data_IF_665985328269
#
_entry.id   IF_665985328269
#
_cell.length_a   1.000
_cell.length_b   1.000
_cell.length_c   1.000
_cell.angle_alpha   90.00
_cell.angle_beta   90.00
_cell.angle_gamma   90.00
#
_symmetry.space_group_name_H-M   'P 1'
#
loop_
_entity.id
_entity.type
_entity.pdbx_description
1 polymer ?
#
# COMPACT_ATOMS: atom_id res chain seq x y z
N UNK A 1 -0.62 10.05 -8.48
CA UNK A 1 0.93 10.40 -8.64
C UNK A 1 1.27 9.03 -7.96
N UNK A 2 2.23 8.31 -8.71
CA UNK A 2 2.92 7.24 -8.50
C UNK A 2 4.24 7.29 -8.12
N UNK A 3 4.83 6.48 -7.00
CA UNK A 3 6.42 6.90 -6.58
C UNK A 3 6.81 5.31 -6.51
N UNK A 4 7.98 4.76 -7.68
CA UNK A 4 8.56 3.90 -7.29
C UNK A 4 9.30 3.83 -6.42
N UNK A 5 9.52 2.73 -5.40
CA UNK A 5 10.11 2.60 -3.92
C UNK A 5 11.29 1.44 -3.93
N UNK A 6 12.13 1.00 -4.37
CA UNK A 6 12.70 -0.28 -3.95
C UNK A 6 11.92 -1.07 -2.47
N UNK A 7 11.74 -2.23 -3.15
CA UNK A 7 11.01 -3.40 -2.32
C UNK A 7 12.38 -4.07 -1.22
N UNK A 8 13.57 -3.77 -1.53
CA UNK A 8 14.50 -5.00 -1.27
C UNK A 8 14.54 -4.83 0.44
N UNK A 9 14.47 -5.70 1.06
CA UNK A 9 14.95 -6.25 2.40
C UNK A 9 13.64 -5.33 3.48
N UNK A 10 12.36 -5.37 2.51
CA UNK A 10 11.16 -4.68 3.43
C UNK A 10 10.58 -5.75 4.16
N UNK A 11 10.44 -6.61 3.75
CA UNK A 11 9.63 -8.14 4.33
C UNK A 11 10.53 -8.41 5.72
N UNK A 12 12.14 -8.10 5.68
CA UNK A 12 12.64 -8.58 6.50
C UNK A 12 13.07 -7.45 7.72
N UNK A 13 12.59 -6.49 7.84
CA UNK A 13 13.03 -5.42 8.80
C UNK A 13 11.78 -5.47 9.40
N UNK A 14 11.66 -5.22 10.89
CA UNK A 14 10.32 -4.88 11.57
C UNK A 14 9.89 -3.41 11.49
N UNK A 15 8.58 -3.02 11.11
CA UNK A 15 8.35 -1.95 10.47
C UNK A 15 8.06 -1.04 12.23
N UNK A 16 7.98 -1.93 13.03
CA UNK A 16 7.95 -0.87 14.22
C UNK A 16 9.23 -0.53 14.65
N UNK A 17 9.88 -1.35 15.26
CA UNK A 17 11.17 -1.17 16.03
C UNK A 17 12.64 -0.99 14.95
N UNK A 18 12.44 -1.30 13.27
CA UNK A 18 13.82 -1.23 12.45
C UNK A 18 15.16 -2.64 12.66
N UNK A 19 14.38 -2.71 13.60
CA UNK A 19 15.44 -4.26 13.62
C UNK A 19 14.99 -5.77 12.79
N UNK A 20 15.88 -6.11 12.72
CA UNK A 20 16.00 -7.58 11.69
C UNK A 20 14.94 -8.21 12.43
N UNK A 21 14.04 -9.06 11.61
CA UNK A 21 13.05 -9.82 12.12
C UNK A 21 13.26 -11.49 11.45
N UNK A 22 12.59 -12.19 11.71
CA UNK A 22 12.41 -13.52 10.75
C UNK A 22 10.89 -13.81 10.04
N UNK A 23 11.33 -13.85 8.69
CA UNK A 23 10.25 -14.21 8.06
C UNK A 23 10.40 -15.68 7.49
N UNK A 24 9.14 -16.62 7.88
CA UNK A 24 8.75 -17.54 7.37
C UNK A 24 7.76 -17.68 6.35
N UNK A 25 7.31 -17.79 5.16
CA UNK A 25 6.37 -17.49 4.27
C UNK A 25 5.63 -15.98 4.05
N UNK A 26 4.47 -16.48 4.48
CA UNK A 26 3.55 -15.04 5.01
C UNK A 26 3.64 -14.88 6.32
N UNK A 27 4.36 -15.43 7.09
CA UNK A 27 4.51 -15.00 8.80
C UNK A 27 5.94 -14.08 9.46
N UNK A 28 5.78 -12.96 9.82
CA UNK A 28 7.16 -12.31 9.84
C UNK A 28 6.94 -12.32 11.58
N UNK A 29 8.46 -12.25 12.29
CA UNK A 29 8.30 -12.06 13.62
C UNK A 29 9.56 -11.20 14.17
N UNK A 30 9.69 -10.30 14.67
CA UNK A 30 10.37 -9.56 15.30
C UNK A 30 10.61 -10.03 16.73
N UNK A 31 11.81 -10.58 16.79
CA UNK A 31 12.55 -10.96 18.19
C UNK A 31 13.00 -9.60 19.44
N UNK A 32 13.21 -8.45 18.63
CA UNK A 32 13.69 -7.57 19.07
C UNK A 32 12.37 -6.79 20.05
N UNK A 33 11.19 -6.35 19.75
CA UNK A 33 9.95 -6.06 20.29
C UNK A 33 8.77 -6.99 20.41
N UNK A 34 8.72 -8.29 19.88
CA UNK A 34 7.92 -9.14 20.31
C UNK A 34 6.98 -9.59 19.32
N UNK A 35 6.86 -8.25 17.99
CA UNK A 35 5.83 -7.93 17.21
C UNK A 35 5.95 -8.91 16.21
N UNK A 36 4.60 -9.59 16.34
CA UNK A 36 4.37 -10.70 15.08
C UNK A 36 2.78 -9.70 14.14
N UNK A 37 3.21 -10.26 13.00
CA UNK A 37 2.36 -10.36 12.12
C UNK A 37 2.63 -10.80 9.84
N UNK A 38 1.43 -10.33 9.58
CA UNK A 38 1.68 -10.75 8.14
C UNK A 38 3.19 -10.04 7.63
N UNK A 39 3.69 -10.97 6.86
CA UNK A 39 5.13 -10.49 6.08
C UNK A 39 4.79 -9.73 5.03
N UNK A 40 3.46 -9.64 4.41
CA UNK A 40 3.68 -8.66 3.49
C UNK A 40 2.88 -6.92 3.85
N UNK A 41 2.24 -7.21 4.73
CA UNK A 41 1.87 -6.10 5.38
C UNK A 41 2.97 -5.67 5.95
N UNK A 42 3.79 -6.40 6.78
CA UNK A 42 5.40 -5.63 7.52
C UNK A 42 6.15 -4.88 5.99
N UNK A 43 6.10 -5.61 4.85
CA UNK A 43 7.08 -5.32 4.20
C UNK A 43 6.27 -4.37 3.35
N UNK A 44 4.81 -4.21 3.05
CA UNK A 44 3.85 -2.28 3.42
C UNK A 44 4.38 -1.87 3.75
N UNK A 45 4.55 -1.69 4.80
CA UNK A 45 4.26 -0.72 6.11
C UNK A 45 5.80 -0.29 5.98
N UNK A 46 6.89 -0.96 5.49
CA UNK A 46 8.29 -0.86 5.28
C UNK A 46 8.70 0.38 4.02
N UNK A 47 7.89 -0.15 2.77
CA UNK A 47 7.73 0.78 1.57
C UNK A 47 6.83 1.84 1.81
N UNK A 48 5.60 2.08 2.58
CA UNK A 48 5.60 3.64 3.07
C UNK A 48 6.53 4.42 3.87
N UNK A 49 7.18 3.62 4.77
CA UNK A 49 7.88 4.43 5.50
C UNK A 49 9.29 5.46 5.03
N UNK A 50 9.63 4.15 3.94
CA UNK A 50 10.54 4.67 2.96
C UNK A 50 9.72 6.25 1.57
N UNK A 51 8.60 6.30 1.39
CA UNK A 51 7.47 6.73 0.75
C UNK A 51 7.26 8.63 1.44
N UNK A 52 7.26 8.40 2.59
CA UNK A 52 7.13 9.34 3.17
C UNK A 52 7.92 10.70 2.98
N UNK A 53 9.10 10.16 2.64
CA UNK A 53 9.83 11.37 2.48
C UNK A 53 9.80 11.93 0.95
N UNK A 54 8.99 11.35 0.09
CA UNK A 54 8.45 12.00 -1.11
C UNK A 54 7.68 12.46 -1.65
N UNK A 55 6.35 12.21 -0.39
CA UNK A 55 4.75 12.69 -0.43
C UNK A 55 5.12 14.01 0.54
N UNK A 56 4.71 15.77 -0.21
CA UNK A 56 4.33 16.65 0.30
C UNK A 56 3.19 16.36 1.57
N UNK A 57 3.07 16.66 2.56
CA UNK A 57 2.40 17.06 3.72
C UNK A 57 1.23 17.79 3.55
N UNK A 58 1.15 18.45 2.99
CA UNK A 58 0.19 19.23 2.39
C UNK A 58 -0.45 18.54 1.34
N UNK A 59 -1.52 17.63 1.54
CA UNK A 59 -1.76 16.72 0.72
C UNK A 59 -2.72 17.35 -0.59
N UNK A 60 -2.75 16.36 -2.08
CA UNK A 60 -3.32 16.97 -2.94
C UNK A 60 -4.62 16.12 -3.43
N UNK A 61 -5.28 16.54 -4.34
CA UNK A 61 -6.59 16.08 -4.32
C UNK A 61 -6.28 15.25 -5.58
N UNK A 62 -6.27 13.71 -5.37
CA UNK A 62 -6.11 12.60 -6.38
C UNK A 62 -7.12 12.45 -7.42
N UNK A 63 -6.68 12.62 -9.01
CA UNK A 63 -7.80 12.00 -9.60
C UNK A 63 -7.81 10.32 -9.32
N UNK A 64 -9.26 10.09 -9.38
CA UNK A 64 -9.76 8.95 -8.98
C UNK A 64 -9.40 7.79 -10.00
N UNK A 65 -8.81 6.84 -9.62
CA UNK A 65 -8.76 5.73 -10.62
C UNK A 65 -9.97 4.84 -11.14
N UNK A 66 -10.28 4.82 -12.40
CA UNK A 66 -11.24 4.47 -13.07
C UNK A 66 -10.96 2.75 -12.72
N UNK A 67 -11.89 2.48 -12.19
CA UNK A 67 -11.73 0.92 -12.02
C UNK A 67 -12.86 0.13 -13.36
N UNK A 68 -12.98 -1.30 -13.23
CA UNK A 68 -14.27 -1.63 -13.81
C UNK A 68 -15.35 -1.73 -13.20
N UNK A 69 -15.52 -1.40 -11.98
CA UNK A 69 -17.09 -0.98 -11.39
C UNK A 69 -17.35 0.53 -12.37
N UNK A 70 -16.91 1.47 -12.26
CA UNK A 70 -16.59 2.42 -13.26
C UNK A 70 -17.29 2.10 -14.63
N UNK A 71 -16.71 1.43 -15.15
CA UNK A 71 -17.24 1.18 -16.31
C UNK A 71 -18.75 0.21 -16.15
N UNK A 72 -18.80 -0.51 -15.57
CA UNK A 72 -20.32 -1.12 -15.79
C UNK A 72 -21.73 -0.39 -14.97
N UNK A 73 -21.24 0.94 -14.03
CA UNK A 73 -21.89 1.53 -14.34
C UNK A 73 -22.66 2.73 -15.20
N UNK A 74 -21.69 2.82 -16.68
CA UNK A 74 -22.10 3.53 -17.41
C UNK A 74 -22.60 2.87 -18.24
N UNK A 75 -22.80 1.51 -18.14
CA UNK A 75 -23.53 0.36 -19.40
C UNK A 75 -24.94 0.54 -18.39
N UNK A 76 -25.34 0.66 -17.39
CA UNK A 76 -26.83 0.73 -16.71
C UNK A 76 -27.12 1.90 -16.67
N UNK A 77 -26.59 3.71 -17.19
CA UNK A 77 -27.02 4.73 -17.33
C UNK A 77 -27.61 4.56 -17.86
N UNK A 78 -29.14 4.84 -18.54
CA UNK A 78 -30.36 4.88 -19.18
C UNK A 78 -29.97 6.18 -20.49
N UNK A 79 -29.75 5.66 -21.51
CA UNK A 79 -29.85 6.22 -22.61
C UNK A 79 -31.13 7.26 -22.44
N UNK A 80 -31.64 8.42 -21.43
CA UNK A 80 -32.97 9.31 -22.00
C UNK A 80 -32.09 10.05 -23.06
N UNK A 81 -32.91 9.74 -24.59
CA UNK A 81 -33.29 10.44 -25.63
C UNK A 81 -33.75 11.37 -25.05
N UNK A 82 -32.80 13.03 -25.49
CA UNK A 82 -33.44 13.92 -25.22
C UNK A 82 -34.45 13.99 -26.23
N UNK A 83 -35.60 13.92 -26.14
CA UNK A 83 -36.83 14.97 -26.73
C UNK A 83 -36.51 16.08 -27.24
#
# INVERSE_FOLDING_TARGET
MVVKISEKNTSKICHKCGFKGLRVGSLFKCFNCGYSCNADYNGAMNILKRAMGYMPVAGAALPQPKTRYDEALRVEEPRISRL
#
